data_IF_895216458638
#
_entry.id   IF_895216458638
#
_cell.length_a   1.000
_cell.length_b   1.000
_cell.length_c   1.000
_cell.angle_alpha   90.00
_cell.angle_beta   90.00
_cell.angle_gamma   90.00
#
_symmetry.space_group_name_H-M   'P 1'
#
loop_
_entity.id
_entity.type
_entity.pdbx_description
1 polymer ?
#
# COMPACT_ATOMS: atom_id res chain seq x y z
N UNK A 1 66.01 3.32 9.52
CA UNK A 1 65.68 3.73 7.77
C UNK A 1 65.57 2.57 7.23
N UNK A 2 64.04 2.58 6.99
CA UNK A 2 63.27 1.21 6.35
C UNK A 2 62.39 1.71 5.52
N UNK A 3 62.50 1.45 4.28
CA UNK A 3 61.88 2.01 3.20
C UNK A 3 60.13 1.46 2.83
N UNK A 4 59.15 2.19 2.51
CA UNK A 4 57.91 2.07 1.82
C UNK A 4 57.94 1.21 1.14
N UNK A 5 56.77 0.73 0.78
CA UNK A 5 56.28 0.33 -0.41
C UNK A 5 54.55 -0.17 0.13
N UNK A 6 53.83 0.07 -0.60
CA UNK A 6 52.13 0.34 -0.19
C UNK A 6 51.08 -0.55 0.11
N UNK A 7 50.33 -1.41 0.92
CA UNK A 7 49.29 -2.06 0.60
C UNK A 7 48.14 -1.24 -0.03
N UNK A 8 47.61 -1.37 -1.22
CA UNK A 8 46.65 -1.23 -1.48
C UNK A 8 45.31 -1.31 -1.07
N UNK A 9 44.59 -1.03 -0.45
CA UNK A 9 43.63 -0.99 0.35
C UNK A 9 42.44 -0.79 -0.66
N UNK A 10 41.63 -2.28 -1.39
CA UNK A 10 40.53 -2.72 -2.37
C UNK A 10 39.07 -2.24 -0.98
N UNK A 11 38.27 -1.41 -1.15
CA UNK A 11 37.61 -0.98 -1.00
C UNK A 11 36.29 -1.90 -1.04
N UNK A 12 35.94 -3.04 -0.14
CA UNK A 12 34.30 -3.96 -0.28
C UNK A 12 33.37 -3.17 0.02
N UNK A 13 32.63 -2.99 -1.23
CA UNK A 13 31.54 -2.39 -1.56
C UNK A 13 30.50 -3.87 -1.81
N UNK A 14 29.48 -4.04 -1.03
CA UNK A 14 28.67 -5.07 -0.85
C UNK A 14 27.06 -4.30 -1.41
N UNK A 15 27.05 -3.34 -1.94
CA UNK A 15 25.72 -2.90 -2.29
C UNK A 15 25.48 -3.69 -3.61
N UNK A 16 24.41 -5.18 -3.45
CA UNK A 16 23.82 -5.54 -4.72
C UNK A 16 23.08 -4.46 -4.86
N UNK A 17 23.34 -3.47 -6.03
CA UNK A 17 21.98 -2.57 -6.62
C UNK A 17 21.14 -3.65 -7.41
N UNK A 18 20.18 -4.23 -7.15
CA UNK A 18 18.93 -4.98 -7.26
C UNK A 18 18.41 -3.97 -8.32
N UNK A 19 18.76 -3.38 -9.78
CA UNK A 19 18.45 -3.14 -10.81
C UNK A 19 17.29 -3.73 -11.28
N UNK A 20 15.89 -3.69 -10.87
CA UNK A 20 14.95 -4.73 -11.36
C UNK A 20 14.05 -3.99 -12.66
N UNK A 21 15.39 -3.99 -13.49
CA UNK A 21 14.82 -3.57 -14.65
C UNK A 21 13.88 -5.06 -15.57
N UNK A 22 12.70 -4.79 -15.65
CA UNK A 22 11.51 -5.60 -16.05
C UNK A 22 11.54 -4.87 -17.10
N UNK A 23 12.66 -5.11 -18.22
CA UNK A 23 11.70 -5.07 -19.95
C UNK A 23 10.99 -6.13 -20.15
N UNK A 24 9.92 -5.74 -19.73
CA UNK A 24 8.81 -6.37 -20.62
C UNK A 24 8.47 -5.76 -21.17
N UNK A 25 8.68 -6.43 -23.12
CA UNK A 25 8.30 -6.11 -24.24
C UNK A 25 6.57 -5.98 -23.97
N UNK A 26 6.33 -4.32 -23.58
CA UNK A 26 4.84 -3.62 -23.66
C UNK A 26 4.25 -3.83 -25.22
N UNK A 27 4.41 -4.77 -25.97
CA UNK A 27 3.34 -5.10 -27.17
C UNK A 27 1.60 -4.56 -26.46
N UNK A 28 2.05 -3.11 -26.42
CA UNK A 28 0.43 -2.32 -26.98
C UNK A 28 0.03 -2.53 -27.90
N UNK A 29 -0.42 -4.16 -28.19
CA UNK A 29 -1.77 -4.22 -28.62
C UNK A 29 -2.97 -3.18 -28.16
N UNK A 30 -3.60 -2.26 -29.00
CA UNK A 30 -4.14 -1.21 -28.50
C UNK A 30 -5.76 -1.78 -28.50
N UNK A 31 -5.80 -2.19 -26.76
CA UNK A 31 -7.04 -2.39 -27.12
C UNK A 31 -8.16 -0.93 -27.03
N UNK A 32 -9.17 -1.36 -28.07
CA UNK A 32 -9.74 -0.47 -28.76
C UNK A 32 -10.59 0.24 -27.17
N UNK A 33 -10.54 1.72 -26.87
CA UNK A 33 -10.95 2.70 -26.14
C UNK A 33 -11.95 2.69 -25.07
N UNK A 34 -12.65 1.56 -25.73
CA UNK A 34 -13.81 1.03 -24.74
C UNK A 34 -13.90 0.14 -23.58
N UNK A 35 -12.85 -0.57 -23.93
CA UNK A 35 -12.62 -1.39 -22.31
C UNK A 35 -11.52 -0.72 -21.29
N UNK A 36 -11.34 0.28 -21.42
CA UNK A 36 -9.97 0.85 -20.32
C UNK A 36 -10.32 2.06 -19.52
N UNK A 37 -12.10 2.62 -19.45
CA UNK A 37 -12.35 3.66 -18.76
C UNK A 37 -12.56 3.69 -17.89
N UNK A 38 -11.77 2.26 -17.10
CA UNK A 38 -12.32 2.53 -15.52
C UNK A 38 -11.89 3.82 -14.20
N UNK A 39 -11.76 3.76 -13.36
CA UNK A 39 -11.39 4.47 -12.11
C UNK A 39 -9.85 4.20 -12.29
N UNK A 40 -8.93 5.39 -11.90
CA UNK A 40 -7.45 4.88 -11.20
C UNK A 40 -7.73 4.14 -10.29
N UNK A 41 -7.05 2.65 -10.69
CA UNK A 41 -6.76 1.55 -9.18
C UNK A 41 -5.97 1.76 -8.65
N UNK A 42 -5.66 2.94 -8.00
CA UNK A 42 -4.58 3.10 -7.27
C UNK A 42 -5.41 3.33 -5.63
N UNK A 43 -4.07 2.83 -4.84
CA UNK A 43 -4.58 2.71 -3.08
C UNK A 43 -3.54 3.63 -2.43
N UNK A 44 -3.89 4.15 -1.38
CA UNK A 44 -2.40 4.85 -0.81
C UNK A 44 -1.97 3.90 0.12
N UNK A 45 -0.06 3.90 -0.24
CA UNK A 45 0.36 2.96 0.08
C UNK A 45 1.06 3.48 1.32
N UNK A 46 0.67 3.96 2.22
CA UNK A 46 0.74 4.12 3.76
C UNK A 46 0.90 2.80 4.65
N UNK A 47 2.57 2.35 5.02
CA UNK A 47 2.35 0.98 5.51
C UNK A 47 1.47 0.72 6.37
N UNK A 48 0.91 1.15 7.40
CA UNK A 48 0.42 1.02 8.25
C UNK A 48 -1.67 0.93 7.95
N UNK A 49 -1.99 1.31 7.05
CA UNK A 49 -2.83 1.32 6.33
C UNK A 49 -3.33 -0.15 4.91
N UNK A 50 -2.09 -0.44 4.34
CA UNK A 50 -2.02 -1.62 3.89
C UNK A 50 -2.10 -2.93 4.60
N UNK A 51 -2.28 -2.76 5.82
CA UNK A 51 -2.18 -3.65 7.20
C UNK A 51 -4.03 -4.12 7.12
N UNK A 52 -4.92 -3.56 6.57
CA UNK A 52 -6.16 -3.73 6.11
C UNK A 52 -6.96 -3.46 4.82
N UNK A 53 -7.81 -4.38 4.81
CA UNK A 53 -9.14 -4.70 3.67
C UNK A 53 -9.61 -3.25 3.51
N UNK A 54 -8.80 -2.37 1.98
CA UNK A 54 -9.55 -1.55 1.22
C UNK A 54 -9.52 -2.33 -0.24
N UNK A 55 -10.67 -2.44 -0.99
CA UNK A 55 -11.34 -2.65 -2.60
C UNK A 55 -10.09 -1.19 -3.23
N UNK A 56 -9.84 -1.68 -4.42
CA UNK A 56 -9.48 -0.32 -4.96
C UNK A 56 -10.44 0.42 -5.88
N UNK A 57 -10.67 1.32 -6.10
CA UNK A 57 -11.48 2.35 -6.93
C UNK A 57 -11.68 1.17 -8.59
N UNK A 58 -13.02 0.76 -8.63
CA UNK A 58 -13.43 -0.01 -10.10
C UNK A 58 -14.47 0.29 -10.72
N UNK A 59 -14.81 -0.22 -11.70
CA UNK A 59 -16.06 -0.09 -12.37
C UNK A 59 -16.88 -0.78 -11.90
N UNK A 60 -18.31 -0.54 -11.82
CA UNK A 60 -19.12 -1.65 -11.61
C UNK A 60 -20.01 -2.34 -12.71
N UNK A 61 -19.33 -2.53 -13.90
CA UNK A 61 -19.43 -3.49 -14.92
C UNK A 61 -18.27 -4.37 -14.65
N UNK A 62 -18.85 -5.85 -15.20
CA UNK A 62 -17.85 -7.08 -15.00
C UNK A 62 -17.32 -7.11 -16.05
N UNK A 63 -16.10 -7.35 -15.95
CA UNK A 63 -14.90 -7.86 -16.44
C UNK A 63 -15.74 -8.61 -18.07
N UNK A 64 -15.40 -8.45 -19.29
CA UNK A 64 -16.30 -9.37 -20.39
C UNK A 64 -16.56 -10.50 -20.35
N UNK A 65 -17.76 -11.43 -21.03
CA UNK A 65 -18.02 -12.64 -20.63
C UNK A 65 -17.39 -13.80 -20.81
N UNK A 66 -17.02 -15.09 -19.97
CA UNK A 66 -16.22 -16.03 -20.29
C UNK A 66 -14.71 -15.88 -20.15
N UNK A 67 -14.54 -14.22 -19.90
CA UNK A 67 -12.90 -13.75 -19.65
C UNK A 67 -12.73 -13.86 -18.48
N UNK A 68 -11.13 -14.19 -18.61
CA UNK A 68 -10.34 -13.96 -17.30
C UNK A 68 -9.15 -13.22 -17.89
N UNK A 69 -8.97 -11.96 -16.25
CA UNK A 69 -8.52 -11.16 -16.45
C UNK A 69 -7.07 -11.19 -15.35
N UNK A 70 -5.74 -11.39 -15.94
CA UNK A 70 -4.77 -11.08 -14.74
C UNK A 70 -3.86 -10.06 -15.17
N UNK A 71 -3.69 -9.43 -13.87
CA UNK A 71 -2.72 -8.57 -14.17
C UNK A 71 -1.67 -8.03 -12.54
N UNK A 72 -0.26 -7.93 -13.36
CA UNK A 72 0.66 -7.39 -11.81
C UNK A 72 0.42 -5.92 -11.94
N UNK A 73 0.16 -5.36 -10.73
CA UNK A 73 0.61 -3.93 -10.08
C UNK A 73 1.78 -3.83 -9.30
N UNK A 74 2.68 -2.79 -9.74
CA UNK A 74 3.79 -2.20 -8.93
C UNK A 74 3.60 -1.14 -8.49
N UNK A 75 3.58 -0.90 -7.05
CA UNK A 75 4.00 0.19 -6.74
C UNK A 75 4.98 0.86 -5.56
N UNK A 76 5.73 1.39 -5.98
CA UNK A 76 6.70 2.11 -5.07
C UNK A 76 6.51 3.05 -4.37
N UNK A 77 7.31 3.47 -3.08
CA UNK A 77 6.40 4.41 -2.19
C UNK A 77 7.64 4.91 -1.19
N UNK A 78 8.14 6.15 -0.78
CA UNK A 78 8.55 6.58 0.32
C UNK A 78 7.66 7.29 1.08
N UNK A 79 7.70 7.21 2.43
CA UNK A 79 6.54 7.43 3.23
C UNK A 79 7.39 8.14 4.57
N UNK A 80 7.38 9.01 4.74
CA UNK A 80 8.32 10.08 6.01
C UNK A 80 6.51 10.89 6.78
N UNK A 81 6.31 10.45 7.77
CA UNK A 81 5.10 10.63 8.89
C UNK A 81 5.76 11.26 10.19
N UNK A 82 5.51 12.05 11.20
CA UNK A 82 6.04 12.11 12.27
C UNK A 82 4.96 13.12 13.08
N UNK A 83 4.49 12.34 14.16
CA UNK A 83 3.90 13.68 15.13
C UNK A 83 5.13 14.16 16.17
N UNK A 84 5.11 15.44 16.25
CA UNK A 84 5.78 16.31 16.99
C UNK A 84 5.58 16.49 18.24
N UNK A 85 6.52 16.85 18.89
CA UNK A 85 8.58 17.23 18.65
C UNK A 85 8.38 15.43 18.76
N UNK A 86 9.74 15.77 17.45
CA UNK A 86 10.59 14.47 17.36
C UNK A 86 11.39 14.62 18.86
N UNK A 87 11.42 13.33 19.58
CA UNK A 87 12.62 13.17 20.65
C UNK A 87 13.32 12.28 19.91
N UNK A 88 14.83 12.20 20.51
CA UNK A 88 15.86 11.36 19.97
C UNK A 88 15.82 10.17 19.03
N UNK A 89 15.65 10.33 17.83
CA UNK A 89 15.41 9.07 16.94
C UNK A 89 16.42 8.55 17.09
N UNK A 90 17.67 8.37 17.54
CA UNK A 90 18.79 7.21 18.06
C UNK A 90 18.26 6.91 19.13
N UNK A 91 17.60 7.08 20.40
CA UNK A 91 16.98 6.61 21.40
C UNK A 91 15.20 6.53 21.61
N UNK A 92 15.22 5.54 20.45
CA UNK A 92 13.48 5.62 20.44
C UNK A 92 13.02 5.56 21.51
N UNK A 93 13.28 4.76 22.53
CA UNK A 93 12.48 4.85 23.68
C UNK A 93 12.03 5.92 24.58
N UNK A 94 13.13 7.21 24.49
CA UNK A 94 12.63 8.25 25.35
C UNK A 94 11.70 8.85 24.82
N UNK A 95 11.09 9.15 23.63
CA UNK A 95 10.20 9.79 23.02
C UNK A 95 8.74 9.37 22.74
N UNK A 96 8.66 7.98 22.53
CA UNK A 96 8.02 7.20 22.37
C UNK A 96 7.21 6.60 23.74
N UNK A 97 7.89 6.41 24.79
CA UNK A 97 7.53 6.10 26.56
C UNK A 97 7.16 7.27 27.28
N UNK A 98 7.40 8.48 26.79
CA UNK A 98 6.87 9.49 27.02
C UNK A 98 4.93 9.76 26.10
N UNK A 99 4.87 9.30 25.70
CA UNK A 99 3.53 9.36 24.44
C UNK A 99 2.04 9.62 25.56
N UNK A 100 2.08 11.07 25.69
CA UNK A 100 0.94 11.20 26.73
C UNK A 100 -0.33 10.23 26.73
N UNK A 101 -1.03 10.31 27.64
CA UNK A 101 -2.34 9.58 28.39
C UNK A 101 -3.68 10.09 27.41
N UNK A 102 -3.64 8.80 26.51
CA UNK A 102 -4.77 9.28 24.98
C UNK A 102 -4.45 9.61 24.26
N UNK A 103 -3.39 10.48 23.70
CA UNK A 103 -2.94 10.98 22.50
C UNK A 103 -2.01 9.36 21.56
N UNK A 104 -2.65 9.52 20.35
CA UNK A 104 -1.50 8.46 19.72
C UNK A 104 -0.55 9.77 18.81
N UNK A 105 0.97 9.41 19.09
CA UNK A 105 1.97 9.30 18.37
C UNK A 105 2.63 7.86 17.31
N UNK A 106 3.02 8.93 16.14
CA UNK A 106 2.94 8.31 14.85
C UNK A 106 4.14 8.42 14.25
N UNK A 107 5.32 7.54 14.33
CA UNK A 107 6.65 7.71 13.16
C UNK A 107 6.15 6.85 12.03
N UNK A 108 6.76 7.12 11.00
CA UNK A 108 6.59 5.96 9.69
C UNK A 108 8.37 7.03 9.14
N UNK A 109 9.12 6.14 8.73
CA UNK A 109 10.18 6.54 8.10
C UNK A 109 10.55 5.14 6.96
N UNK A 110 10.19 4.91 5.47
CA UNK A 110 10.49 3.82 5.03
C UNK A 110 10.14 4.04 3.72
N UNK A 111 10.34 2.88 2.93
CA UNK A 111 10.68 2.94 1.28
C UNK A 111 9.68 1.18 1.09
N UNK A 112 8.58 0.81 0.66
CA UNK A 112 8.16 -0.05 -0.06
C UNK A 112 7.70 -0.21 -1.41
N UNK A 113 7.97 -1.08 -2.00
CA UNK A 113 7.49 -1.73 -2.75
C UNK A 113 6.64 -2.71 -3.30
N UNK A 114 5.39 -2.41 -3.70
CA UNK A 114 3.96 -3.47 -3.51
C UNK A 114 4.19 -4.25 -4.19
N UNK A 115 4.09 -5.62 -4.70
CA UNK A 115 3.63 -6.09 -6.05
C UNK A 115 2.47 -7.08 -5.76
N UNK A 116 1.41 -6.63 -6.74
CA UNK A 116 0.21 -7.55 -6.35
C UNK A 116 -0.04 -8.21 -7.61
N UNK A 117 -0.08 -9.85 -7.16
CA UNK A 117 -0.86 -10.37 -8.70
C UNK A 117 -2.03 -10.82 -8.55
N UNK A 118 -3.12 -10.00 -9.21
CA UNK A 118 -4.48 -10.19 -9.19
C UNK A 118 -4.98 -10.65 -10.61
N UNK A 119 -6.45 -11.79 -10.16
CA UNK A 119 -7.02 -12.62 -10.96
C UNK A 119 -8.56 -12.27 -10.87
N UNK A 120 -9.13 -12.27 -12.08
CA UNK A 120 -10.62 -12.16 -11.92
C UNK A 120 -11.08 -12.79 -13.06
N UNK A 121 -11.99 -13.51 -12.71
CA UNK A 121 -12.90 -14.48 -13.55
C UNK A 121 -14.41 -14.31 -13.46
N UNK A 122 -14.97 -13.76 -15.05
CA UNK A 122 -16.63 -13.91 -14.85
C UNK A 122 -17.14 -14.85 -15.11
N UNK A 123 -17.67 -15.69 -14.29
CA UNK A 123 -17.89 -16.95 -14.31
C UNK A 123 -19.05 -17.08 -14.85
N UNK A 124 -20.08 -16.31 -15.12
CA UNK A 124 -21.45 -16.32 -15.59
C UNK A 124 -22.04 -14.63 -16.14
N UNK A 125 -23.03 -14.23 -16.93
CA UNK A 125 -23.53 -13.31 -16.84
C UNK A 125 -23.67 -11.83 -15.23
N UNK A 126 -23.91 -12.96 -14.23
CA UNK A 126 -24.22 -12.37 -12.86
C UNK A 126 -23.13 -11.97 -12.29
N UNK A 127 -21.86 -13.18 -11.86
CA UNK A 127 -20.92 -13.21 -11.10
C UNK A 127 -19.66 -13.16 -11.71
N UNK A 128 -18.55 -12.11 -11.04
CA UNK A 128 -17.27 -12.09 -11.67
C UNK A 128 -16.49 -12.34 -10.06
N UNK A 129 -15.49 -13.38 -10.02
CA UNK A 129 -14.56 -13.69 -9.01
C UNK A 129 -13.52 -12.98 -9.08
N UNK A 130 -12.83 -12.88 -7.91
CA UNK A 130 -11.37 -12.21 -7.94
C UNK A 130 -10.70 -12.75 -6.60
N UNK A 131 -9.20 -12.62 -7.16
CA UNK A 131 -8.05 -12.93 -6.09
C UNK A 131 -7.10 -12.14 -6.60
N UNK A 132 -6.36 -11.73 -5.20
CA UNK A 132 -5.33 -10.31 -4.79
C UNK A 132 -4.70 -11.36 -4.01
N UNK A 133 -3.07 -11.28 -4.56
CA UNK A 133 -1.88 -11.93 -3.73
C UNK A 133 -1.05 -10.97 -3.55
N UNK A 134 -0.64 -10.10 -2.91
CA UNK A 134 0.67 -8.76 -2.43
C UNK A 134 1.67 -9.84 -2.07
N UNK A 135 2.54 -9.11 -2.22
CA UNK A 135 4.13 -9.35 -2.09
C UNK A 135 5.08 -8.05 -1.87
N UNK A 136 5.58 -7.52 -0.87
CA UNK A 136 5.71 -6.73 -0.39
C UNK A 136 7.13 -6.74 0.33
N UNK A 137 7.69 -5.44 -0.21
CA UNK A 137 9.51 -5.51 0.30
C UNK A 137 9.63 -3.66 0.69
N UNK A 138 10.31 -3.97 2.10
CA UNK A 138 10.50 -2.60 3.09
C UNK A 138 11.85 -2.81 3.08
N UNK A 139 12.08 -1.50 3.26
CA UNK A 139 13.53 -0.87 3.52
C UNK A 139 13.13 0.38 4.02
N UNK A 140 14.58 0.91 4.53
CA UNK A 140 14.23 1.88 4.30
C UNK A 140 15.12 2.99 3.15
N UNK A 141 15.18 2.25 1.84
CA UNK A 141 15.69 2.67 0.84
C UNK A 141 16.64 3.79 0.42
N UNK A 142 16.40 4.40 -0.36
CA UNK A 142 17.26 5.29 -1.31
C UNK A 142 16.92 6.81 -1.84
N UNK A 143 15.23 6.61 -1.75
CA UNK A 143 14.49 8.20 -2.22
C UNK A 143 15.11 9.47 -1.26
N UNK A 144 15.21 9.34 -0.29
CA UNK A 144 15.81 10.40 0.63
C UNK A 144 16.38 11.70 -0.07
N UNK A 145 17.30 11.13 -0.85
CA UNK A 145 18.75 12.16 -1.18
C UNK A 145 17.75 12.34 -2.43
N UNK A 146 16.96 11.93 -2.85
CA UNK A 146 16.42 12.88 -4.17
C UNK A 146 15.23 13.78 -3.58
N UNK A 147 14.45 13.19 -2.45
CA UNK A 147 13.61 14.14 -1.70
C UNK A 147 14.24 15.16 -1.46
N UNK A 148 15.51 14.87 -0.66
CA UNK A 148 16.28 16.30 0.16
C UNK A 148 16.40 17.17 -1.62
N UNK A 149 17.38 16.38 -2.25
CA UNK A 149 17.86 17.78 -3.56
C UNK A 149 16.41 18.51 -4.01
N UNK A 150 15.48 17.66 -3.78
CA UNK A 150 13.87 18.06 -4.72
C UNK A 150 13.37 19.20 -3.92
N UNK A 151 13.05 19.23 -2.68
CA UNK A 151 13.79 20.48 -1.52
C UNK A 151 13.84 21.37 -1.36
N UNK A 152 15.55 21.31 -1.43
CA UNK A 152 16.48 21.79 -1.81
C UNK A 152 16.76 23.22 -3.24
N UNK A 153 16.02 22.21 -4.10
CA UNK A 153 15.91 22.47 -5.64
C UNK A 153 14.96 23.92 -5.31
N UNK A 154 13.53 23.55 -4.77
CA UNK A 154 12.62 24.45 -4.63
C UNK A 154 12.54 25.54 -3.53
N UNK A 155 13.64 25.04 -2.40
CA UNK A 155 13.61 26.20 -1.33
C UNK A 155 12.64 25.63 -0.47
N UNK A 156 12.02 24.37 -0.69
CA UNK A 156 10.59 23.77 0.78
C UNK A 156 11.93 23.48 1.96
N UNK A 157 10.69 23.31 3.21
CA UNK A 157 11.25 22.58 4.36
C UNK A 157 12.16 21.17 3.96
N UNK A 158 12.58 20.67 4.85
CA UNK A 158 12.67 19.34 4.65
C UNK A 158 11.47 18.38 5.50
N UNK A 159 10.90 19.13 6.47
CA UNK A 159 9.63 18.47 7.08
C UNK A 159 10.18 17.63 8.44
N UNK A 160 11.15 17.87 8.93
CA UNK A 160 11.85 17.33 10.33
C UNK A 160 12.57 16.08 9.67
N UNK A 161 13.12 15.50 8.41
CA UNK A 161 13.33 14.63 7.91
C UNK A 161 14.82 14.48 8.39
N UNK A 162 15.57 16.00 8.60
CA UNK A 162 16.99 16.03 8.58
C UNK A 162 17.15 16.01 10.42
N UNK A 163 16.28 15.48 11.46
CA UNK A 163 16.28 15.22 12.33
C UNK A 163 16.01 13.37 12.58
N UNK A 164 16.06 12.94 11.13
CA UNK A 164 16.09 11.16 11.20
C UNK A 164 17.75 10.92 10.31
N UNK A 165 18.41 9.77 10.62
CA UNK A 165 19.00 9.07 9.67
C UNK A 165 18.39 8.82 8.45
N UNK A 166 19.51 9.57 7.53
CA UNK A 166 18.74 9.02 5.93
C UNK A 166 19.11 8.18 5.44
N UNK A 167 17.52 7.53 4.87
CA UNK A 167 17.59 6.06 4.34
C UNK A 167 17.54 5.27 5.37
N UNK A 168 17.22 5.65 6.67
CA UNK A 168 16.27 5.57 7.82
C UNK A 168 15.04 4.36 7.74
N UNK A 169 14.53 3.56 8.62
CA UNK A 169 13.42 2.43 8.98
C UNK A 169 13.23 2.49 10.15
N UNK A 170 11.75 3.05 10.06
CA UNK A 170 11.36 2.55 11.20
C UNK A 170 9.60 3.02 11.11
N UNK A 171 8.86 2.08 12.06
CA UNK A 171 7.34 2.07 11.94
C UNK A 171 6.58 2.18 13.75
N UNK A 172 6.46 3.38 14.00
CA UNK A 172 5.96 3.33 15.51
C UNK A 172 4.72 3.82 15.82
N UNK A 173 3.80 3.38 16.51
CA UNK A 173 2.82 3.64 16.84
C UNK A 173 2.31 3.71 18.31
N UNK A 174 2.24 4.39 19.29
CA UNK A 174 2.31 4.52 20.72
C UNK A 174 1.27 5.33 21.32
N UNK A 175 1.05 4.67 22.30
CA UNK A 175 -0.50 5.63 23.08
C UNK A 175 -0.06 5.46 24.40
N UNK A 176 -0.60 5.44 25.25
CA UNK A 176 -0.65 5.67 27.08
C UNK A 176 0.10 4.62 27.30
N UNK A 177 1.29 5.41 26.42
CA UNK A 177 2.79 4.71 27.29
C UNK A 177 3.02 3.50 26.47
N UNK A 178 2.67 3.04 25.86
CA UNK A 178 2.31 1.23 24.99
C UNK A 178 2.38 1.57 23.51
N UNK A 179 3.09 0.66 22.89
CA UNK A 179 3.99 0.61 21.81
C UNK A 179 2.86 -0.41 21.32
N UNK A 180 1.70 -0.09 20.14
CA UNK A 180 1.08 -0.80 19.30
C UNK A 180 1.78 -1.02 18.20
N UNK A 181 2.55 -0.28 17.56
CA UNK A 181 3.58 -0.66 16.25
C UNK A 181 4.75 -0.54 17.33
N UNK A 182 6.32 -1.64 16.95
CA UNK A 182 7.10 -1.09 17.13
C UNK A 182 7.99 -1.85 15.92
N UNK A 183 8.79 -1.10 15.17
CA UNK A 183 9.58 -1.64 13.84
C UNK A 183 10.38 -1.35 14.02
N UNK A 184 11.86 -0.95 14.27
CA UNK A 184 12.72 -0.75 13.89
C UNK A 184 14.01 -1.09 12.96
N UNK A 185 13.45 -2.52 12.37
CA UNK A 185 14.06 -2.95 11.12
C UNK A 185 13.45 -3.50 9.82
N UNK A 186 13.38 -3.24 9.02
CA UNK A 186 12.79 -3.52 7.47
C UNK A 186 12.71 -4.92 7.49
N UNK A 187 11.02 -5.20 7.42
CA UNK A 187 11.05 -7.10 6.64
C UNK A 187 11.94 -6.83 5.51
N UNK A 188 12.15 -8.20 5.10
CA UNK A 188 12.82 -8.66 3.64
C UNK A 188 11.34 -8.78 3.00
N UNK A 189 11.71 -9.33 1.68
CA UNK A 189 10.81 -9.68 1.02
C UNK A 189 9.44 -11.09 1.32
N UNK A 190 8.33 -10.55 1.53
CA UNK A 190 7.20 -11.07 2.35
C UNK A 190 5.76 -10.77 1.83
N UNK A 191 5.24 -11.78 1.55
CA UNK A 191 3.74 -11.56 1.19
C UNK A 191 2.76 -10.79 2.28
N UNK A 192 1.75 -10.82 1.88
CA UNK A 192 0.90 -10.15 2.64
C UNK A 192 -0.50 -11.27 2.66
N UNK A 193 -1.64 -9.95 3.39
CA UNK A 193 -2.76 -10.38 3.05
C UNK A 193 -3.33 -11.51 2.05
N UNK A 194 -3.73 -12.57 1.64
CA UNK A 194 -4.65 -12.20 0.24
C UNK A 194 -6.13 -12.40 -0.04
N UNK A 195 -6.64 -11.26 -1.14
CA UNK A 195 -7.94 -10.95 -0.66
C UNK A 195 -8.24 -11.71 -2.07
N UNK A 196 -9.91 -12.13 -1.42
CA UNK A 196 -10.77 -12.44 -2.58
C UNK A 196 -11.79 -11.51 -2.45
N UNK A 197 -12.67 -11.60 -3.71
CA UNK A 197 -13.52 -10.55 -4.31
C UNK A 197 -14.47 -11.40 -5.06
N UNK A 198 -16.03 -10.94 -4.65
CA UNK A 198 -16.66 -11.04 -5.56
C UNK A 198 -17.55 -10.06 -5.56
N UNK A 199 -17.90 -9.59 -7.05
CA UNK A 199 -18.96 -8.80 -8.00
C UNK A 199 -20.01 -9.01 -8.65
N UNK A 200 -21.37 -8.57 -8.57
CA UNK A 200 -22.65 -8.54 -8.90
C UNK A 200 -23.56 -7.54 -9.82
N UNK A 201 -23.52 -7.29 -11.03
CA UNK A 201 -24.33 -6.52 -11.04
C UNK A 201 -25.97 -6.65 -10.41
N UNK A 202 -26.65 -4.86 -9.91
CA UNK A 202 -27.75 -5.45 -9.75
C UNK A 202 -28.61 -4.34 -10.47
N UNK A 203 -28.33 -3.50 -11.43
CA UNK A 203 -28.27 -2.62 -12.59
C UNK A 203 -27.88 -2.53 -13.75
N UNK A 204 -28.39 -2.76 -15.16
CA UNK A 204 -27.15 -2.85 -16.02
C UNK A 204 -28.17 -2.14 -17.09
N UNK A 205 -28.63 -0.83 -16.68
CA UNK A 205 -29.82 -0.57 -17.68
C UNK A 205 -29.05 0.52 -18.80
N UNK A 206 -27.52 0.53 -18.88
CA UNK A 206 -26.98 1.30 -20.21
C UNK A 206 -27.32 2.68 -20.12
N UNK A 207 -26.18 3.18 -21.08
CA UNK A 207 -26.14 4.55 -21.11
C UNK A 207 -27.82 4.87 -21.42
N UNK A 208 -28.24 5.99 -21.12
CA UNK A 208 -27.29 7.42 -20.17
C UNK A 208 -27.76 6.86 -18.61
N UNK A 209 -28.61 5.77 -18.75
CA UNK A 209 -28.20 5.30 -16.78
C UNK A 209 -27.16 4.46 -16.44
N UNK A 210 -26.75 4.47 -15.41
CA UNK A 210 -25.86 3.96 -15.24
C UNK A 210 -25.94 2.46 -14.33
N UNK A 211 -24.49 1.53 -14.70
CA UNK A 211 -24.61 0.19 -14.07
C UNK A 211 -24.50 0.31 -12.46
N UNK A 212 -25.22 -0.33 -11.95
CA UNK A 212 -24.73 -0.42 -10.20
C UNK A 212 -24.59 -1.83 -10.04
N UNK A 213 -23.19 -2.04 -9.29
CA UNK A 213 -22.91 -3.27 -8.76
C UNK A 213 -22.88 -3.50 -6.97
N UNK A 214 -23.07 -4.63 -6.84
CA UNK A 214 -22.24 -4.71 -5.42
C UNK A 214 -21.08 -5.40 -5.49
N UNK A 215 -20.31 -5.28 -4.46
CA UNK A 215 -19.30 -5.54 -4.47
C UNK A 215 -18.60 -6.42 -2.87
N UNK A 216 -17.91 -7.67 -2.70
CA UNK A 216 -17.64 -8.05 -1.57
C UNK A 216 -16.27 -8.61 -1.86
N UNK A 217 -16.00 -8.34 -0.54
CA UNK A 217 -14.48 -9.08 -0.14
C UNK A 217 -13.98 -9.08 0.97
N UNK A 218 -13.27 -10.35 1.14
CA UNK A 218 -12.86 -10.82 2.05
C UNK A 218 -10.95 -11.06 2.17
N UNK A 219 -10.47 -10.80 2.92
CA UNK A 219 -8.82 -10.46 3.56
C UNK A 219 -9.11 -11.59 4.56
N UNK A 220 -8.13 -12.86 4.22
CA UNK A 220 -7.68 -13.73 5.15
C UNK A 220 -6.20 -13.37 5.79
N UNK A 221 -5.90 -13.46 7.16
CA UNK A 221 -4.73 -13.45 7.71
C UNK A 221 -3.57 -14.38 7.29
N UNK A 222 -3.18 -13.90 6.25
CA UNK A 222 -2.15 -14.70 5.90
C UNK A 222 -0.79 -14.14 5.61
N UNK A 223 -1.01 -12.57 6.21
CA UNK A 223 0.27 -11.83 6.09
C UNK A 223 0.77 -12.04 7.79
N UNK A 224 1.58 -11.18 8.32
CA UNK A 224 1.48 -10.93 9.87
C UNK A 224 2.35 -9.88 9.91
N UNK A 225 1.67 -9.36 11.00
CA UNK A 225 1.67 -8.39 11.82
C UNK A 225 2.74 -7.43 12.40
N UNK A 226 3.72 -8.98 12.88
CA UNK A 226 5.50 -8.60 12.87
C UNK A 226 6.25 -8.41 11.96
N UNK A 227 5.83 -7.80 10.74
CA UNK A 227 6.41 -7.69 9.61
C UNK A 227 5.77 -6.66 8.73
N UNK A 228 4.51 -5.77 9.69
CA UNK A 228 3.74 -5.26 8.79
C UNK A 228 2.88 -5.47 7.52
N UNK A 229 2.74 -7.14 7.17
CA UNK A 229 2.11 -7.32 5.86
C UNK A 229 1.40 -7.71 6.43
N UNK A 230 0.21 -7.79 7.26
CA UNK A 230 -0.99 -7.98 7.43
C UNK A 230 -1.49 -7.89 8.88
N UNK A 231 -2.97 -7.65 9.16
CA UNK A 231 -3.70 -7.16 10.64
C UNK A 231 -3.38 -8.61 11.25
N UNK A 232 -3.05 -9.37 10.83
CA UNK A 232 -3.32 -11.15 11.30
C UNK A 232 -4.84 -10.95 11.55
N UNK A 233 -5.66 -10.43 11.43
CA UNK A 233 -7.39 -10.55 11.03
C UNK A 233 -8.11 -10.66 10.01
N UNK A 234 -9.36 -11.19 10.22
CA UNK A 234 -9.85 -11.69 8.96
C UNK A 234 -10.99 -10.22 8.99
N UNK A 235 -10.56 -9.48 7.34
CA UNK A 235 -11.32 -8.40 7.40
C UNK A 235 -12.79 -8.80 6.21
N UNK A 236 -13.88 -7.88 6.63
CA UNK A 236 -14.56 -8.31 5.50
C UNK A 236 -15.45 -6.71 4.87
N UNK A 237 -15.50 -6.51 3.55
CA UNK A 237 -15.76 -5.27 3.07
C UNK A 237 -17.20 -5.98 2.34
N UNK A 238 -18.10 -4.65 2.42
CA UNK A 238 -19.16 -4.59 1.22
C UNK A 238 -19.05 -3.45 0.80
N UNK A 239 -19.16 -3.11 -0.71
CA UNK A 239 -19.18 -1.79 -1.47
C UNK A 239 -20.43 -1.87 -2.84
N UNK A 240 -21.07 -0.66 -2.73
CA UNK A 240 -21.34 -0.12 -4.02
C UNK A 240 -20.71 0.13 -5.03
N UNK A 241 -20.85 -0.38 -6.02
CA UNK A 241 -20.35 0.59 -7.42
C UNK A 241 -21.55 1.07 -8.37
N UNK A 242 -21.29 2.42 -8.69
CA UNK A 242 -21.82 2.72 -9.87
C UNK A 242 -20.72 3.58 -10.95
N UNK A 243 -20.92 3.08 -12.22
CA UNK A 243 -20.35 3.77 -13.28
C UNK A 243 -21.53 4.28 -14.48
N UNK A 244 -21.41 5.60 -15.18
CA UNK A 244 -22.67 6.12 -16.00
C UNK A 244 -21.59 6.74 -16.79
N UNK A 245 -22.08 6.74 -18.03
CA UNK A 245 -21.57 7.19 -19.41
C UNK A 245 -22.09 8.76 -19.40
N UNK A 246 -21.48 9.71 -19.45
CA UNK A 246 -22.70 11.20 -19.55
C UNK A 246 -22.18 11.62 -20.87
N UNK A 247 -22.66 11.46 -21.79
CA UNK A 247 -22.66 12.29 -22.94
C UNK A 247 -21.07 10.78 -23.91
N UNK A 248 -20.69 11.56 -24.85
CA UNK A 248 -19.61 10.81 -25.47
C UNK A 248 -18.17 11.07 -25.26
N UNK A 249 -17.82 12.20 -23.93
CA UNK A 249 -16.96 12.75 -23.38
C UNK A 249 -16.41 11.74 -21.97
N UNK A 250 -17.00 12.07 -20.93
CA UNK A 250 -17.31 11.77 -19.47
C UNK A 250 -18.04 10.51 -18.76
N UNK A 251 -17.04 9.65 -18.18
CA UNK A 251 -17.45 8.42 -17.56
C UNK A 251 -17.62 8.90 -16.20
N UNK A 252 -18.51 8.59 -15.26
CA UNK A 252 -18.42 8.62 -13.56
C UNK A 252 -18.19 7.68 -13.02
N UNK A 253 -17.56 7.31 -11.93
CA UNK A 253 -17.59 6.43 -11.15
C UNK A 253 -17.64 6.60 -9.51
N UNK A 254 -18.44 5.88 -9.25
CA UNK A 254 -18.54 6.25 -7.55
C UNK A 254 -18.91 4.74 -6.59
N UNK A 255 -17.91 5.02 -5.82
CA UNK A 255 -17.82 3.46 -4.91
C UNK A 255 -17.78 3.92 -3.47
N UNK A 256 -18.84 3.00 -2.86
CA UNK A 256 -19.14 3.19 -1.36
C UNK A 256 -18.57 2.54 -0.55
N UNK A 257 -17.77 2.29 0.06
CA UNK A 257 -17.66 0.68 0.76
C UNK A 257 -17.54 0.92 2.78
N UNK A 258 -18.13 -0.14 2.72
CA UNK A 258 -17.73 -0.21 4.46
C UNK A 258 -17.01 -1.51 4.91
N UNK A 259 -16.20 -1.30 5.69
CA UNK A 259 -15.24 -2.31 6.01
C UNK A 259 -15.46 -2.71 7.32
N UNK A 260 -15.93 -4.16 7.85
CA UNK A 260 -15.43 -4.83 9.20
C UNK A 260 -14.36 -5.18 8.93
N UNK A 261 -13.53 -4.55 9.84
CA UNK A 261 -12.01 -4.87 10.75
C UNK A 261 -12.30 -6.13 11.54
N UNK A 262 -11.39 -7.45 11.25
CA UNK A 262 -11.16 -8.47 12.11
C UNK A 262 -10.26 -8.24 13.08
N UNK A 263 -9.93 -8.86 14.23
CA UNK A 263 -9.32 -8.44 15.75
C UNK A 263 -7.95 -9.14 14.97
N UNK A 264 -6.66 -7.79 15.28
CA UNK A 264 -5.53 -8.08 14.87
C UNK A 264 -4.63 -8.67 15.51
N UNK A 265 -3.98 -9.76 15.35
CA UNK A 265 -3.62 -10.87 15.63
C UNK A 265 -2.46 -10.71 16.84
N UNK A 266 -2.62 -11.32 18.31
CA UNK A 266 -1.62 -10.27 19.59
C UNK A 266 -2.02 -9.07 20.33
N UNK A 267 -2.86 -7.77 19.16
CA UNK A 267 -2.74 -6.91 20.27
C UNK A 267 -4.35 -6.47 20.12
N UNK A 268 -5.04 -7.03 21.37
CA UNK A 268 -6.64 -7.24 21.56
C UNK A 268 -6.38 -5.30 22.01
N UNK A 269 -7.17 -4.82 21.32
CA UNK A 269 -7.51 -3.03 21.71
C UNK A 269 -6.57 -2.38 20.26
N UNK A 270 -6.33 -2.74 19.42
CA UNK A 270 -5.75 -2.01 18.39
C UNK A 270 -6.56 -1.04 18.08
N UNK A 271 -5.95 0.32 17.70
CA UNK A 271 -7.57 1.58 18.33
C UNK A 271 -7.91 1.74 16.74
N UNK A 272 -7.56 1.14 16.03
CA UNK A 272 -8.29 1.49 14.80
C UNK A 272 -9.43 0.81 14.28
N UNK A 273 -10.99 1.40 14.67
CA UNK A 273 -12.17 0.87 14.71
C UNK A 273 -12.47 0.89 12.89
N UNK A 274 -13.27 -0.01 12.81
CA UNK A 274 -14.27 0.18 11.46
C UNK A 274 -14.41 1.83 10.91
N UNK A 275 -13.63 2.18 9.89
CA UNK A 275 -13.85 3.37 8.82
C UNK A 275 -15.13 3.31 8.17
N UNK A 276 -16.13 4.37 8.10
CA UNK A 276 -16.63 4.37 6.69
C UNK A 276 -16.06 4.95 5.49
N UNK A 277 -16.00 4.59 4.31
CA UNK A 277 -14.49 5.42 3.76
C UNK A 277 -15.63 5.24 2.22
#
# INVERSE_FOLDING_TARGET
MCRFFPHLLIPKWPSVCIFLALLIPASALSQPLRDTLGPFAVRDQFPIKLLFLSLLPQQAELIPDGKIRFSTRFAYSNTYAVTRPIGDPRQSGDYYQAAPMSEYRLFADSETLRIVFDFAWRINHQWELGMAVPLMVQSGGFLDGTVERFHGFFNLSNGGREETPRNGYGIYVVRDAHFWIAHDRAPHVRFGDVVFRLKRPLLSAGPPWPTISLATAVKLPTGQFKHLTGSGGTDVQLALLASQRLGNRFYLHYNLARTRLGDPDRNTGFPIRSSII
#
